data_IF_424710396137
#
_entry.id   IF_424710396137
#
_cell.length_a   1.000
_cell.length_b   1.000
_cell.length_c   1.000
_cell.angle_alpha   90.00
_cell.angle_beta   90.00
_cell.angle_gamma   90.00
#
_symmetry.space_group_name_H-M   'P 1'
#
loop_
_entity.id
_entity.type
_entity.pdbx_description
1 polymer ?
#
# COMPACT_ATOMS: atom_id res chain seq x y z
N UNK A 1 21.47 -27.41 -26.24
CA UNK A 1 20.57 -26.53 -26.20
C UNK A 1 20.36 -25.42 -26.70
N UNK A 2 21.37 -24.78 -27.61
CA UNK A 2 21.64 -22.88 -27.59
C UNK A 2 20.27 -22.15 -27.29
N UNK A 3 20.44 -21.88 -26.31
CA UNK A 3 19.12 -20.72 -25.80
C UNK A 3 19.79 -19.66 -26.75
N UNK A 4 18.39 -19.48 -27.82
CA UNK A 4 18.64 -18.35 -28.55
C UNK A 4 18.25 -16.84 -28.05
N UNK A 5 19.01 -15.95 -28.01
CA UNK A 5 19.19 -14.71 -27.46
C UNK A 5 17.83 -13.96 -28.00
N UNK A 6 16.73 -13.35 -27.37
CA UNK A 6 15.60 -12.61 -27.33
C UNK A 6 15.92 -11.51 -28.70
N UNK A 7 15.49 -11.07 -29.51
CA UNK A 7 15.23 -10.34 -30.31
C UNK A 7 15.19 -8.73 -29.89
N UNK A 8 15.43 -7.67 -29.90
CA UNK A 8 15.53 -6.31 -29.33
C UNK A 8 13.90 -6.02 -29.04
N UNK A 9 13.03 -5.77 -29.80
CA UNK A 9 11.65 -5.95 -29.65
C UNK A 9 11.18 -6.64 -28.41
N UNK A 10 11.77 -8.07 -28.08
CA UNK A 10 11.47 -8.78 -27.19
C UNK A 10 11.92 -8.20 -25.72
N UNK A 11 13.12 -7.81 -26.39
CA UNK A 11 14.02 -7.45 -24.72
C UNK A 11 13.27 -5.88 -24.29
N UNK A 12 13.07 -4.42 -24.81
CA UNK A 12 12.40 -4.34 -24.63
C UNK A 12 10.98 -4.49 -23.96
N UNK A 13 10.21 -5.20 -24.43
CA UNK A 13 9.52 -5.99 -23.90
C UNK A 13 9.45 -6.35 -22.23
N UNK A 14 10.29 -7.23 -22.35
CA UNK A 14 10.80 -7.47 -20.67
C UNK A 14 10.79 -6.43 -19.54
N UNK A 15 11.79 -5.39 -20.50
CA UNK A 15 12.24 -3.70 -19.46
C UNK A 15 10.86 -3.36 -19.44
N UNK A 16 10.14 -3.36 -19.67
CA UNK A 16 9.22 -2.55 -19.80
C UNK A 16 8.02 -3.26 -18.02
N UNK A 17 7.67 -4.95 -18.57
CA UNK A 17 7.16 -5.94 -17.89
C UNK A 17 7.80 -5.74 -16.28
N UNK A 18 9.13 -5.58 -16.59
CA UNK A 18 10.24 -5.61 -15.04
C UNK A 18 10.09 -4.34 -14.76
N UNK A 19 10.09 -3.15 -15.36
CA UNK A 19 9.66 -1.75 -14.45
C UNK A 19 7.99 -1.62 -13.56
N UNK A 20 6.73 -2.42 -14.42
CA UNK A 20 5.98 -2.45 -13.84
C UNK A 20 5.63 -3.86 -12.84
N UNK A 21 6.31 -4.57 -12.87
CA UNK A 21 6.71 -5.71 -11.63
C UNK A 21 7.46 -4.87 -10.45
N UNK A 22 8.36 -4.04 -10.79
CA UNK A 22 8.99 -3.52 -9.68
C UNK A 22 8.28 -2.37 -8.89
N UNK A 23 7.42 -1.40 -9.72
CA UNK A 23 6.18 -0.61 -9.10
C UNK A 23 5.85 -1.33 -8.27
N UNK A 24 4.98 -2.64 -8.29
CA UNK A 24 4.01 -3.30 -7.90
C UNK A 24 4.66 -3.89 -6.63
N UNK A 25 5.78 -4.62 -6.49
CA UNK A 25 6.63 -4.53 -5.25
C UNK A 25 6.50 -3.42 -4.31
N UNK A 26 7.56 -2.31 -5.05
CA UNK A 26 7.54 -0.80 -4.66
C UNK A 26 6.36 -0.69 -3.43
N UNK A 27 4.92 -0.50 -3.99
CA UNK A 27 4.09 -0.28 -3.25
C UNK A 27 3.45 -1.50 -2.23
N UNK A 28 3.71 -2.77 -2.48
CA UNK A 28 3.79 -3.84 -1.31
C UNK A 28 4.66 -3.84 -0.45
N UNK A 29 6.08 -3.11 -0.78
CA UNK A 29 6.49 -2.78 0.48
C UNK A 29 6.40 -1.51 1.13
N UNK A 30 5.78 -1.00 0.35
CA UNK A 30 5.10 0.15 1.47
C UNK A 30 3.65 -0.25 2.20
N UNK A 31 3.08 -0.72 1.85
CA UNK A 31 1.88 -1.19 2.42
C UNK A 31 2.30 -2.29 3.78
N UNK A 32 3.70 -3.06 3.73
CA UNK A 32 3.97 -4.16 4.49
C UNK A 32 4.83 -2.85 5.42
N UNK A 33 5.35 -1.74 5.15
CA UNK A 33 6.58 -0.84 6.11
C UNK A 33 5.49 -0.23 6.87
N UNK A 34 4.27 0.01 6.64
CA UNK A 34 3.57 0.90 7.46
C UNK A 34 2.98 0.20 8.42
N UNK A 35 2.77 -0.87 8.16
CA UNK A 35 1.84 -2.17 8.70
C UNK A 35 2.65 -2.84 9.72
N UNK A 36 4.42 -3.01 9.70
CA UNK A 36 5.22 -3.38 10.72
C UNK A 36 5.88 -1.89 11.03
N UNK A 37 5.74 -0.85 11.09
CA UNK A 37 6.30 0.49 11.49
C UNK A 37 7.61 0.57 10.97
N UNK A 38 8.20 -0.31 9.89
CA UNK A 38 9.13 -0.23 9.44
C UNK A 38 9.74 1.08 8.86
N UNK A 39 9.92 2.06 9.63
CA UNK A 39 9.92 3.39 9.62
C UNK A 39 11.41 4.10 8.39
N UNK A 40 12.72 3.26 9.03
CA UNK A 40 13.56 3.50 8.13
C UNK A 40 13.57 2.75 7.03
N UNK A 41 13.12 1.39 6.32
CA UNK A 41 12.69 1.30 5.02
C UNK A 41 11.63 2.11 4.31
N UNK A 42 10.58 2.39 4.94
CA UNK A 42 9.97 3.20 4.38
C UNK A 42 10.21 4.18 3.64
N UNK A 43 11.11 5.12 4.47
CA UNK A 43 11.77 6.08 4.45
C UNK A 43 12.26 6.33 2.82
N UNK A 44 12.72 4.83 2.71
CA UNK A 44 13.48 4.77 1.12
C UNK A 44 13.00 4.47 0.37
N UNK A 45 11.21 4.10 0.10
CA UNK A 45 10.90 4.42 -0.60
C UNK A 45 9.81 5.30 -1.14
N UNK A 46 10.37 6.71 -0.60
CA UNK A 46 10.67 8.00 -1.82
C UNK A 46 11.46 8.36 -1.94
N UNK A 47 10.74 9.55 -3.02
CA UNK A 47 11.75 11.37 -3.30
C UNK A 47 12.04 11.78 -2.29
N UNK A 48 12.77 12.23 -2.18
CA UNK A 48 13.51 13.46 -1.11
C UNK A 48 12.26 14.67 -1.30
N UNK A 49 11.89 14.84 -1.73
CA UNK A 49 11.06 16.23 -2.87
C UNK A 49 9.40 15.10 -3.30
N UNK A 50 9.20 13.77 -2.60
CA UNK A 50 7.88 13.47 -2.38
C UNK A 50 7.06 14.42 -1.48
N UNK A 51 5.60 14.76 -2.27
CA UNK A 51 4.38 15.12 -1.47
C UNK A 51 3.29 14.08 -1.21
N UNK A 52 2.44 14.33 -0.43
CA UNK A 52 1.51 13.62 0.07
C UNK A 52 0.38 14.34 0.50
N UNK A 53 -0.33 13.88 -0.29
CA UNK A 53 -1.70 14.33 -0.05
C UNK A 53 -3.00 13.73 0.35
N UNK A 54 -4.08 13.93 1.10
CA UNK A 54 -4.93 13.47 1.24
C UNK A 54 -6.19 14.78 1.56
N UNK A 55 -7.34 14.08 0.88
CA UNK A 55 -8.48 15.17 0.99
C UNK A 55 -8.80 15.07 2.62
N UNK A 56 -8.91 16.69 2.50
CA UNK A 56 -9.62 17.47 4.16
C UNK A 56 -7.85 17.41 4.82
N UNK A 57 -6.98 17.18 4.10
CA UNK A 57 -5.52 17.53 5.03
C UNK A 57 -4.63 18.60 3.90
N UNK A 58 -4.18 19.53 4.86
CA UNK A 58 -2.96 19.93 4.04
C UNK A 58 -1.91 18.95 3.94
N UNK A 59 -1.38 19.32 2.59
CA UNK A 59 -0.03 18.82 1.58
C UNK A 59 0.68 18.64 2.53
N UNK A 60 1.75 17.86 3.13
CA UNK A 60 3.11 17.23 3.46
C UNK A 60 3.99 16.93 2.33
N UNK A 61 5.02 18.18 2.65
CA UNK A 61 6.29 17.92 1.76
C UNK A 61 7.64 16.64 2.73
N UNK A 62 8.03 16.05 2.01
CA UNK A 62 9.05 15.07 2.78
C UNK A 62 8.47 14.12 3.51
N UNK A 63 9.16 12.97 2.82
CA UNK A 63 8.93 11.51 3.23
C UNK A 63 8.87 11.70 5.13
N UNK A 64 10.00 13.05 5.41
CA UNK A 64 9.96 12.73 7.03
C UNK A 64 9.21 13.21 8.22
N UNK A 65 8.48 14.36 7.21
CA UNK A 65 7.36 14.77 7.84
C UNK A 65 6.15 13.83 7.95
N UNK A 66 5.51 13.09 6.64
CA UNK A 66 4.84 12.12 5.85
C UNK A 66 4.63 11.21 7.70
N UNK A 67 5.86 10.18 7.51
CA UNK A 67 6.35 8.96 8.14
C UNK A 67 6.06 9.22 10.02
N UNK A 68 6.35 10.66 10.17
CA UNK A 68 6.05 11.13 11.52
C UNK A 68 4.59 11.21 12.14
N UNK A 69 3.83 11.62 11.29
CA UNK A 69 2.51 12.20 10.78
C UNK A 69 1.74 11.01 11.25
N UNK A 70 2.08 9.95 10.16
CA UNK A 70 1.43 8.37 10.32
C UNK A 70 1.92 7.79 11.50
N UNK A 71 3.38 7.70 11.90
CA UNK A 71 3.56 7.22 13.12
C UNK A 71 2.52 7.48 14.25
N UNK A 72 2.41 8.54 14.47
CA UNK A 72 1.82 9.62 15.42
C UNK A 72 -0.05 9.43 14.82
N UNK A 73 -0.33 8.35 14.11
CA UNK A 73 -1.54 8.39 13.86
C UNK A 73 -1.97 7.38 14.67
N UNK A 74 -1.00 6.03 13.78
CA UNK A 74 -1.35 4.80 14.20
C UNK A 74 -0.73 4.22 15.78
N UNK A 75 -0.42 5.02 16.34
CA UNK A 75 0.45 4.43 17.58
C UNK A 75 -0.83 4.59 18.95
N UNK A 76 -0.50 3.75 19.38
CA UNK A 76 -0.45 2.36 19.21
C UNK A 76 -1.36 1.55 19.03
N UNK A 77 -2.14 1.69 17.71
CA UNK A 77 -3.00 0.96 17.16
C UNK A 77 -2.40 0.26 16.58
N UNK A 78 -3.20 -1.15 15.89
CA UNK A 78 -2.84 -1.95 14.67
C UNK A 78 -3.18 -0.99 13.02
N UNK A 79 -2.30 -1.20 12.16
CA UNK A 79 -3.20 -1.09 10.48
C UNK A 79 -2.75 -2.45 9.77
N UNK A 80 -3.69 -2.53 8.91
CA UNK A 80 -3.83 -3.13 7.47
C UNK A 80 -4.28 -2.33 6.29
N UNK A 81 -3.21 -2.39 5.20
CA UNK A 81 -3.06 -1.48 4.28
C UNK A 81 -3.28 -2.72 2.97
N UNK A 82 -4.26 -2.64 2.35
CA UNK A 82 -4.47 -3.36 0.75
C UNK A 82 -4.11 -2.49 -0.16
N UNK A 83 -3.56 -3.06 -1.30
CA UNK A 83 -3.55 -2.65 -2.31
C UNK A 83 -4.17 -3.37 -3.73
N UNK A 84 -4.87 -3.13 -4.37
CA UNK A 84 -5.95 -4.04 -5.13
C UNK A 84 -5.48 -3.62 -6.56
N UNK A 85 -5.27 -4.97 -7.47
CA UNK A 85 -5.09 -4.34 -9.05
C UNK A 85 -4.76 -3.03 -9.41
N UNK A 86 -3.46 -2.58 -9.85
CA UNK A 86 -3.12 -1.49 -9.96
C UNK A 86 -3.31 -0.96 -11.70
N UNK A 87 -3.53 0.13 -12.21
CA UNK A 87 -3.52 0.43 -13.42
C UNK A 87 -1.83 1.75 -13.53
N UNK A 88 -1.29 1.06 -14.42
CA UNK A 88 0.44 1.80 -14.17
C UNK A 88 0.58 2.07 -15.38
N UNK A 89 1.00 3.11 -15.70
CA UNK A 89 1.25 3.80 -16.85
C UNK A 89 3.03 4.42 -17.04
N UNK A 90 3.98 3.81 -17.49
CA UNK A 90 4.87 4.33 -17.63
C UNK A 90 5.06 5.53 -18.63
N UNK A 91 5.37 6.42 -18.08
CA UNK A 91 5.52 8.04 -18.89
C UNK A 91 6.81 8.06 -19.44
N UNK A 92 7.82 7.47 -19.20
CA UNK A 92 9.11 7.97 -19.64
C UNK A 92 9.92 6.71 -19.06
N UNK A 93 11.40 6.88 -19.29
CA UNK A 93 11.94 6.36 -18.91
C UNK A 93 12.45 5.86 -17.94
N UNK A 94 12.39 6.94 -17.12
CA UNK A 94 11.92 7.26 -15.78
C UNK A 94 11.53 7.51 -14.81
N UNK A 95 9.54 7.95 -15.66
CA UNK A 95 8.84 8.37 -14.95
C UNK A 95 7.70 7.26 -14.92
N UNK A 96 6.51 7.51 -13.99
CA UNK A 96 5.33 6.72 -14.23
C UNK A 96 4.82 7.03 -13.36
N UNK A 97 2.88 6.81 -13.36
CA UNK A 97 1.87 6.87 -13.03
C UNK A 97 1.34 5.70 -12.56
N UNK A 98 0.60 5.66 -11.61
CA UNK A 98 -0.26 4.44 -11.16
C UNK A 98 -1.53 4.93 -10.28
N UNK A 99 -2.64 4.16 -10.33
CA UNK A 99 -4.01 4.31 -9.99
C UNK A 99 -3.77 3.14 -9.00
N UNK A 100 -3.88 3.04 -7.68
CA UNK A 100 -4.39 1.90 -7.24
C UNK A 100 -5.82 1.62 -6.14
N UNK A 101 -6.77 0.97 -6.52
CA UNK A 101 -7.81 0.52 -5.81
C UNK A 101 -7.09 0.00 -4.09
N UNK A 102 -7.86 0.89 -3.28
CA UNK A 102 -7.18 0.44 -1.87
C UNK A 102 -8.24 0.14 -1.17
N UNK A 103 -7.64 -0.85 0.57
CA UNK A 103 -8.83 -0.97 1.54
C UNK A 103 -7.70 -0.66 2.87
N UNK A 104 -7.74 -0.07 3.59
CA UNK A 104 -7.06 0.43 5.20
C UNK A 104 -8.33 -0.41 6.32
N UNK A 105 -7.93 -0.79 7.27
CA UNK A 105 -7.84 -1.10 8.65
C UNK A 105 -6.57 -0.25 9.44
N UNK A 106 -7.29 0.78 10.20
CA UNK A 106 -6.31 1.29 10.91
C UNK A 106 -7.40 1.40 12.76
N UNK A 107 -6.51 1.18 13.35
CA UNK A 107 -6.50 1.40 14.88
C UNK A 107 -6.07 2.99 15.52
N UNK A 108 -7.07 3.70 15.98
CA UNK A 108 -6.20 4.83 15.86
C UNK A 108 -6.27 5.49 17.74
N UNK A 109 -5.74 5.67 18.67
CA UNK A 109 -5.56 6.60 19.84
C UNK A 109 -7.15 6.38 20.30
N UNK A 110 -7.56 5.54 20.92
CA UNK A 110 -8.89 6.12 21.99
C UNK A 110 -9.15 7.73 22.88
N UNK A 111 -7.66 7.88 23.44
CA UNK A 111 -7.84 8.99 24.15
C UNK A 111 -8.43 9.95 22.75
N UNK A 112 -7.65 10.05 21.76
CA UNK A 112 -7.35 11.30 20.68
C UNK A 112 -9.27 11.61 19.83
N UNK A 113 -10.12 10.80 20.40
CA UNK A 113 -11.29 11.05 19.93
C UNK A 113 -12.65 10.43 19.91
N UNK A 114 -12.75 9.19 21.18
CA UNK A 114 -13.57 8.08 21.57
C UNK A 114 -13.57 7.32 20.07
N UNK A 115 -12.77 7.14 18.85
CA UNK A 115 -12.74 6.26 17.83
C UNK A 115 -11.68 5.46 18.29
N UNK A 116 -11.78 4.22 18.51
CA UNK A 116 -11.29 3.01 18.50
C UNK A 116 -10.45 2.72 16.49
N UNK A 117 -10.52 3.13 16.01
CA UNK A 117 -10.36 3.50 14.34
C UNK A 117 -11.02 3.58 13.22
N UNK A 118 -10.86 3.48 11.93
CA UNK A 118 -11.50 3.10 10.99
C UNK A 118 -11.36 1.96 9.76
N UNK A 119 -12.41 2.07 8.95
CA UNK A 119 -12.01 1.07 7.73
C UNK A 119 -12.27 2.30 6.57
N UNK A 120 -11.13 2.17 5.73
CA UNK A 120 -11.44 2.98 4.00
C UNK A 120 -11.44 2.20 3.16
N UNK A 121 -11.93 3.01 2.24
CA UNK A 121 -11.54 2.56 0.86
C UNK A 121 -11.56 3.76 0.33
N UNK A 122 -10.95 3.37 -0.96
CA UNK A 122 -10.35 4.63 -1.96
C UNK A 122 -9.57 4.59 -2.90
N UNK A 123 -8.62 5.64 -3.44
CA UNK A 123 -7.67 4.74 -4.39
C UNK A 123 -6.42 6.34 -3.54
N UNK A 124 -5.39 5.36 -4.32
CA UNK A 124 -4.19 6.04 -4.66
C UNK A 124 -3.87 6.59 -5.57
N UNK A 125 -3.57 7.68 -5.96
CA UNK A 125 -2.90 8.48 -7.36
C UNK A 125 -1.41 8.63 -7.13
N UNK A 126 -0.33 7.95 -7.52
CA UNK A 126 1.16 8.57 -7.40
C UNK A 126 2.00 8.34 -8.61
N UNK A 127 2.79 9.38 -8.08
CA UNK A 127 3.30 9.51 -9.43
C UNK A 127 5.08 8.37 -8.86
N UNK A 128 5.89 8.09 -10.08
CA UNK A 128 6.99 7.16 -9.70
C UNK A 128 8.11 7.95 -10.46
N UNK A 129 9.63 7.50 -10.03
CA UNK A 129 10.54 7.78 -10.92
C UNK A 129 11.70 7.06 -10.00
N UNK A 130 12.24 6.90 -11.20
CA UNK A 130 13.57 5.90 -11.64
C UNK A 130 14.48 6.67 -10.79
N UNK A 131 15.44 6.07 -9.69
CA UNK A 131 16.28 6.53 -9.43
C UNK A 131 17.51 5.24 -9.22
N UNK A 132 18.95 5.74 -8.48
CA UNK A 132 19.82 4.56 -8.66
C UNK A 132 19.13 3.56 -8.13
N UNK A 133 18.86 3.67 -6.78
CA UNK A 133 18.39 2.67 -6.43
C UNK A 133 16.84 1.77 -6.84
N UNK A 134 16.56 2.22 -8.07
CA UNK A 134 15.20 1.80 -8.42
C UNK A 134 13.64 2.58 -8.64
N UNK A 135 12.72 2.59 -8.61
CA UNK A 135 11.98 2.69 -8.81
C UNK A 135 11.00 3.28 -7.21
N UNK A 136 11.23 4.78 -7.27
CA UNK A 136 10.56 5.40 -5.65
C UNK A 136 9.30 6.06 -6.32
N UNK A 137 7.98 6.13 -4.86
CA UNK A 137 7.26 7.26 -4.82
C UNK A 137 7.56 8.50 -5.27
N UNK A 138 7.16 9.40 -6.04
CA UNK A 138 7.47 11.13 -5.99
C UNK A 138 6.25 12.00 -5.73
N UNK A 139 5.37 10.86 -5.90
CA UNK A 139 3.78 11.95 -5.37
C UNK A 139 2.86 10.96 -4.48
N UNK A 140 2.35 10.92 -3.43
CA UNK A 140 1.10 10.24 -2.75
C UNK A 140 0.18 10.99 -2.60
N UNK A 141 -1.32 10.94 -2.99
CA UNK A 141 -2.52 11.03 -2.95
C UNK A 141 -3.35 9.94 -3.26
N UNK A 142 -4.07 10.41 -1.42
CA UNK A 142 -4.79 9.33 -1.33
C UNK A 142 -6.38 9.99 -1.21
N UNK A 143 -7.15 9.28 -2.26
CA UNK A 143 -8.42 9.85 -2.16
C UNK A 143 -9.46 9.02 -1.80
N UNK A 144 -10.29 9.01 -0.75
CA UNK A 144 -10.73 8.30 -0.14
C UNK A 144 -12.84 8.21 -0.62
N UNK A 145 -13.37 6.88 -1.10
CA UNK A 145 -14.72 7.08 -1.29
C UNK A 145 -15.49 6.90 -0.31
N UNK A 146 -14.69 6.13 0.95
CA UNK A 146 -16.10 5.51 2.00
C UNK A 146 -14.84 5.83 3.32
N UNK A 147 -15.05 5.95 3.96
CA UNK A 147 -14.66 6.07 5.67
C UNK A 147 -15.64 5.58 6.35
N UNK A 148 -15.41 4.39 6.96
CA UNK A 148 -16.27 3.91 8.03
C UNK A 148 -15.52 4.01 9.73
N UNK A 149 -16.01 4.67 10.32
CA UNK A 149 -15.64 5.13 11.73
C UNK A 149 -16.06 3.66 12.89
N UNK A 150 -14.70 3.00 13.15
CA UNK A 150 -15.33 2.01 14.30
C UNK A 150 -15.92 2.71 15.73
N UNK A 151 -16.79 2.75 16.39
CA UNK A 151 -17.10 3.30 17.40
C UNK A 151 -16.49 2.40 18.40
N UNK A 152 -16.78 2.64 19.94
CA UNK A 152 -16.00 1.96 21.20
C UNK A 152 -17.11 0.85 21.11
N UNK A 153 -17.17 -0.50 21.07
CA UNK A 153 -18.61 -1.50 20.82
C UNK A 153 -18.39 -2.21 19.77
N UNK A 154 -18.03 -1.13 18.37
CA UNK A 154 -18.59 -1.42 17.15
C UNK A 154 -17.65 -1.98 15.95
N UNK A 155 -16.70 -3.05 16.71
CA UNK A 155 -16.51 -4.45 15.99
C UNK A 155 -16.18 -5.06 17.51
N UNK A 156 -17.34 -5.97 17.59
CA UNK A 156 -17.55 -6.65 18.66
C UNK A 156 -16.57 -8.08 17.41
N UNK A 157 -14.96 -7.93 17.19
CA UNK A 157 -14.63 -9.22 16.48
C UNK A 157 -15.51 -10.30 17.47
N UNK A 158 -16.53 -11.39 16.75
CA UNK A 158 -16.89 -12.64 17.20
C UNK A 158 -15.17 -13.20 17.79
N UNK A 159 -14.90 -13.23 18.96
CA UNK A 159 -14.00 -13.99 19.65
C UNK A 159 -14.23 -15.74 18.71
N UNK A 160 -13.55 -15.58 18.29
CA UNK A 160 -13.75 -16.49 17.58
C UNK A 160 -13.50 -18.37 18.87
N UNK A 161 -14.80 -18.71 19.42
CA UNK A 161 -14.89 -19.63 19.77
C UNK A 161 -13.98 -21.09 19.68
N UNK A 162 -13.33 -21.18 19.96
CA UNK A 162 -12.35 -22.51 19.56
C UNK A 162 -13.19 -23.38 19.62
N UNK A 163 -13.90 -23.96 18.82
CA UNK A 163 -14.99 -25.06 18.51
C UNK A 163 -14.03 -25.71 17.35
N UNK A 164 -13.60 -26.78 17.89
CA UNK A 164 -12.29 -27.50 17.05
C UNK A 164 -13.54 -28.55 16.37
N UNK A 165 -13.44 -27.77 15.03
CA UNK A 165 -14.89 -28.98 14.36
C UNK A 165 -13.82 -28.61 13.32
N UNK A 166 -12.60 -29.79 12.66
CA UNK A 166 -11.99 -29.90 11.51
C UNK A 166 -13.44 -30.29 10.46
N UNK A 167 -13.18 -29.54 9.50
CA UNK A 167 -13.83 -29.65 8.37
C UNK A 167 -13.59 -31.36 7.37
N UNK A 168 -14.26 -31.90 7.59
CA UNK A 168 -14.09 -33.55 7.18
C UNK A 168 -13.98 -33.65 5.50
N UNK A 169 -13.24 -33.03 5.26
CA UNK A 169 -13.45 -33.46 3.02
C UNK A 169 -13.85 -34.15 2.54
N UNK A 170 -14.70 -34.21 2.64
CA UNK A 170 -15.34 -36.16 2.12
C UNK A 170 -15.20 -35.86 0.23
N UNK A 171 -13.93 -36.67 -0.20
CA UNK A 171 -14.32 -37.00 -1.14
C UNK A 171 -15.16 -38.15 -2.12
N UNK A 172 -15.62 -37.43 -2.58
CA UNK A 172 -17.21 -38.14 -3.45
C UNK A 172 -16.30 -38.81 -4.83
N UNK A 173 -16.00 -39.60 -4.58
CA UNK A 173 -15.54 -40.95 -5.86
C UNK A 173 -16.81 -40.78 -6.96
N UNK A 174 -16.25 -40.27 -8.42
CA UNK A 174 -17.44 -41.06 -9.09
C UNK A 174 -16.56 -41.47 -10.18
#
# INVERSE_FOLDING_TARGET
MSREMPDEATQTLVCLLEDIESIKRLKARYFRCVDERAWSELRTLFTDDCTFHSAGSREIEGPDAFIRRVAELIHPGTSVHQGHMPEITLTGATTAEGIWSMTDYVEVDPDRAGRRGLVGHGHYYENYRREARGWVISRWDLRRTRVTRIAEGGLALLSASSSSATPTYTRRRS
#
